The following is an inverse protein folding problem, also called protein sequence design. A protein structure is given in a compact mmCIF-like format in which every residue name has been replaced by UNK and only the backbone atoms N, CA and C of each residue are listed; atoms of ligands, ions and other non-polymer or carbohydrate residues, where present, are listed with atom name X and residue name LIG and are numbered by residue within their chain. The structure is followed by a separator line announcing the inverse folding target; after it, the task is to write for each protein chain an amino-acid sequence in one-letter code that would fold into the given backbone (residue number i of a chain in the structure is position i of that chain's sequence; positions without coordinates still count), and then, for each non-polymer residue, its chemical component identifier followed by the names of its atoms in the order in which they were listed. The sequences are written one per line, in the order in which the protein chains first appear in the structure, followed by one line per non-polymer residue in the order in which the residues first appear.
data_IF_013714050674
#
_entry.id   IF_013714050674
#
_cell.length_a   1.000
_cell.length_b   1.000
_cell.length_c   1.000
_cell.angle_alpha   90.00
_cell.angle_beta   90.00
_cell.angle_gamma   90.00
#
_symmetry.space_group_name_H-M   'P 1'
#
loop_
_entity.id
_entity.type
_entity.pdbx_description
1 polymer ?
#
# COMPACT_ATOMS: atom_id res chain seq x y z
N UNK A 1 -9.92 28.40 -8.48
CA UNK A 1 -8.59 28.26 -8.16
C UNK A 1 -7.75 26.59 -8.28
N UNK A 2 -6.79 26.32 -8.72
CA UNK A 2 -6.08 25.04 -8.75
C UNK A 2 -5.81 24.48 -7.70
N UNK A 3 -5.86 23.19 -6.97
CA UNK A 3 -5.55 22.07 -5.93
C UNK A 3 -4.15 23.00 -5.83
N UNK A 4 -3.08 23.20 -4.47
CA UNK A 4 -1.70 23.31 -4.15
C UNK A 4 -1.70 22.46 -3.61
N UNK A 5 -0.79 21.61 -3.89
CA UNK A 5 -0.03 20.43 -3.32
C UNK A 5 0.55 20.56 -1.68
N UNK A 6 1.53 21.74 -1.61
CA UNK A 6 1.59 22.28 -0.48
C UNK A 6 0.78 22.01 0.89
N UNK A 7 -0.18 23.49 0.50
CA UNK A 7 -1.49 23.75 1.16
C UNK A 7 -2.45 22.38 1.81
N UNK A 8 -2.42 21.96 0.66
CA UNK A 8 -3.09 20.37 0.71
C UNK A 8 -1.95 19.49 1.92
N UNK A 9 -0.99 19.20 1.50
CA UNK A 9 -0.11 18.99 2.31
C UNK A 9 -0.29 19.03 3.97
N UNK A 10 -0.23 20.79 4.03
CA UNK A 10 0.03 21.71 5.24
C UNK A 10 -1.15 21.44 6.00
N UNK A 11 -2.02 21.49 5.50
CA UNK A 11 -3.61 21.75 5.83
C UNK A 11 -3.75 20.38 6.64
N UNK A 12 -3.52 18.88 6.05
CA UNK A 12 -3.80 17.75 6.38
C UNK A 12 -2.42 17.41 7.52
N UNK A 13 -1.50 18.24 8.12
CA UNK A 13 -0.66 17.80 8.70
C UNK A 13 -1.23 19.07 9.74
N UNK A 14 -0.98 20.03 9.36
CA UNK A 14 -2.06 20.94 10.56
C UNK A 14 -2.82 20.75 11.32
N UNK A 15 -3.85 19.73 10.91
CA UNK A 15 -5.41 19.06 11.18
C UNK A 15 -4.69 17.73 12.31
N UNK A 16 -4.05 17.35 12.04
CA UNK A 16 -3.35 16.31 12.70
C UNK A 16 -2.82 16.56 14.18
N UNK A 17 -1.76 17.63 13.80
CA UNK A 17 -0.82 18.43 14.97
C UNK A 17 -1.78 19.26 16.13
N UNK A 18 -2.56 20.38 15.81
CA UNK A 18 -3.53 21.16 16.44
C UNK A 18 -4.75 20.57 16.81
N UNK A 19 -5.26 19.67 16.14
CA UNK A 19 -6.19 19.28 16.87
C UNK A 19 -6.20 17.63 17.44
N UNK A 20 -4.77 17.17 17.48
CA UNK A 20 -4.41 15.94 17.85
C UNK A 20 -4.88 15.68 19.21
N UNK A 21 -5.23 16.14 20.11
CA UNK A 21 -6.15 15.93 21.88
C UNK A 21 -7.62 15.09 20.85
N UNK A 22 -8.24 16.08 20.00
CA UNK A 22 -9.36 15.60 19.39
C UNK A 22 -9.23 14.32 18.77
N UNK A 23 -8.50 13.87 18.13
CA UNK A 23 -8.25 13.32 16.92
C UNK A 23 -7.56 11.63 17.70
N UNK A 24 -7.08 12.17 19.09
CA UNK A 24 -6.71 10.68 19.82
C UNK A 24 -7.95 10.43 20.78
N UNK A 25 -8.74 11.26 21.46
CA UNK A 25 -9.31 11.19 21.91
C UNK A 25 -11.16 10.45 20.97
N UNK A 26 -11.25 10.55 19.92
CA UNK A 26 -12.09 9.69 19.34
C UNK A 26 -11.16 8.76 18.64
N UNK A 27 -9.90 8.51 18.57
CA UNK A 27 -9.40 7.43 17.77
C UNK A 27 -8.84 6.27 19.04
N UNK A 28 -8.52 6.67 20.28
CA UNK A 28 -7.98 5.71 21.17
C UNK A 28 -8.40 3.65 21.78
N UNK A 29 -10.06 3.99 21.40
CA UNK A 29 -11.10 2.94 21.88
C UNK A 29 -10.66 2.23 20.75
N UNK A 30 -11.01 3.00 19.69
CA UNK A 30 -11.13 2.11 18.16
C UNK A 30 -9.86 1.42 17.93
N UNK A 31 -9.24 2.43 18.30
CA UNK A 31 -7.36 1.71 17.80
C UNK A 31 -7.18 0.52 19.06
N UNK A 32 -7.19 0.80 20.67
CA UNK A 32 -6.99 -0.27 20.58
C UNK A 32 -7.62 -1.76 21.00
N UNK A 33 -9.42 -1.41 19.96
CA UNK A 33 -9.84 -2.40 19.98
C UNK A 33 -9.24 -3.20 18.40
N UNK A 34 -8.68 -2.11 17.93
CA UNK A 34 -8.00 -3.09 16.64
C UNK A 34 -6.88 -3.60 16.89
N UNK A 35 -5.80 -3.11 17.97
CA UNK A 35 -5.11 -4.16 18.33
C UNK A 35 -5.15 -5.36 18.91
N UNK A 36 -6.22 -5.37 20.03
CA UNK A 36 -6.73 -6.47 20.45
C UNK A 36 -7.30 -7.63 19.60
N UNK A 37 -8.00 -6.89 18.21
CA UNK A 37 -8.56 -7.78 17.20
C UNK A 37 -7.67 -8.52 16.50
N UNK A 38 -6.40 -7.63 16.27
CA UNK A 38 -4.99 -8.28 15.23
C UNK A 38 -4.59 -9.32 16.18
N UNK A 39 -4.65 -8.82 17.27
CA UNK A 39 -4.06 -10.07 18.24
C UNK A 39 -4.40 -11.37 18.21
N UNK A 40 -5.54 -10.80 18.66
CA UNK A 40 -7.11 -12.20 18.65
C UNK A 40 -6.84 -12.68 17.51
N UNK A 41 -7.06 -12.50 16.04
CA UNK A 41 -6.71 -12.90 14.86
C UNK A 41 -5.56 -13.84 14.42
N UNK A 42 -4.44 -12.92 14.65
CA UNK A 42 -2.94 -13.78 15.21
C UNK A 42 -2.82 -15.11 15.42
N UNK A 43 -3.71 -15.05 16.68
CA UNK A 43 -3.81 -16.32 17.47
C UNK A 43 -4.64 -17.27 16.97
N UNK A 44 -5.95 -16.85 16.25
CA UNK A 44 -6.69 -17.20 15.55
C UNK A 44 -6.54 -18.61 13.87
N UNK A 45 -5.55 -18.09 13.38
CA UNK A 45 -4.39 -18.27 12.50
C UNK A 45 -3.36 -19.90 12.95
N UNK A 46 -2.75 -19.12 13.74
CA UNK A 46 -1.48 -20.00 14.59
C UNK A 46 -2.77 -21.07 15.02
N UNK A 47 -4.06 -20.87 15.34
CA UNK A 47 -4.59 -21.86 15.99
C UNK A 47 -5.33 -23.03 14.99
N UNK A 48 -5.65 -22.50 13.91
CA UNK A 48 -6.07 -23.23 12.81
C UNK A 48 -4.84 -23.87 11.80
N UNK A 49 -3.52 -23.23 12.15
CA UNK A 49 -2.64 -23.90 10.99
C UNK A 49 -1.73 -25.24 12.07
N UNK A 50 -2.44 -24.87 13.30
CA UNK A 50 -1.35 -26.52 14.26
C UNK A 50 -2.48 -27.19 14.80
N UNK A 51 -3.72 -26.96 14.19
CA UNK A 51 -5.04 -28.02 14.67
C UNK A 51 -5.66 -28.04 16.21
N UNK A 52 -4.79 -26.81 16.97
CA UNK A 52 -4.83 -26.92 18.68
C UNK A 52 -5.45 -25.50 18.65
N UNK A 53 -6.05 -25.32 19.54
CA UNK A 53 -6.04 -23.79 20.44
C UNK A 53 -4.88 -23.41 20.83
N UNK A 54 -3.88 -22.56 20.26
CA UNK A 54 -2.78 -21.66 20.86
C UNK A 54 -3.12 -20.48 21.49
N UNK A 55 -2.65 -20.34 22.82
CA UNK A 55 -2.42 -19.69 23.81
C UNK A 55 -1.64 -18.88 24.21
N UNK A 56 -1.34 -17.91 24.73
CA UNK A 56 -0.11 -16.99 25.34
C UNK A 56 0.79 -17.73 26.08
N UNK A 57 0.13 -18.76 26.38
CA UNK A 57 1.54 -19.91 27.40
C UNK A 57 2.13 -20.67 26.12
N UNK A 58 1.67 -21.01 24.94
CA UNK A 58 2.23 -21.56 24.03
C UNK A 58 3.53 -21.02 23.72
N UNK A 59 2.96 -19.87 23.26
CA UNK A 59 4.00 -19.14 22.50
C UNK A 59 5.05 -18.81 23.25
N UNK A 60 4.76 -18.02 24.89
CA UNK A 60 5.73 -17.99 25.70
C UNK A 60 6.95 -19.61 26.29
N UNK A 61 6.06 -20.07 26.44
CA UNK A 61 7.06 -21.96 26.58
C UNK A 61 7.50 -22.17 24.84
N UNK A 62 7.18 -21.39 24.20
CA UNK A 62 8.14 -21.75 22.72
C UNK A 62 9.36 -20.95 22.58
N UNK A 63 9.23 -20.38 23.81
CA UNK A 63 10.87 -19.21 23.89
C UNK A 63 10.22 -17.84 22.69
N UNK A 64 9.21 -17.94 21.89
CA UNK A 64 9.43 -16.56 20.74
C UNK A 64 8.57 -15.59 21.35
N UNK A 65 9.47 -14.81 20.48
CA UNK A 65 8.87 -13.19 20.68
C UNK A 65 7.25 -12.92 20.06
N UNK A 66 6.28 -11.75 20.39
CA UNK A 66 5.26 -11.52 19.96
C UNK A 66 5.57 -11.51 18.47
N UNK A 67 6.75 -10.54 17.79
CA UNK A 67 6.77 -10.29 16.74
C UNK A 67 6.87 -11.09 15.63
N UNK A 68 7.41 -12.68 16.08
CA UNK A 68 7.78 -13.67 15.49
C UNK A 68 6.43 -14.70 15.53
N UNK A 69 6.07 -14.92 16.52
CA UNK A 69 4.23 -15.02 16.46
C UNK A 69 3.02 -14.67 15.27
N UNK A 70 3.15 -13.03 15.57
CA UNK A 70 2.75 -12.47 14.07
C UNK A 70 3.11 -12.68 13.22
N UNK A 71 4.46 -12.95 12.49
CA UNK A 71 4.66 -12.85 11.50
C UNK A 71 4.62 -14.44 11.31
N UNK A 72 4.63 -15.90 12.24
CA UNK A 72 4.22 -17.27 11.85
C UNK A 72 3.06 -16.60 11.52
N UNK A 73 2.39 -16.26 12.11
CA UNK A 73 0.62 -16.34 11.90
C UNK A 73 0.29 -16.13 10.47
N UNK A 74 1.50 -15.00 10.16
CA UNK A 74 1.02 -13.97 8.74
C UNK A 74 1.19 -15.09 7.55
N UNK A 75 2.38 -15.75 7.89
CA UNK A 75 2.57 -16.97 6.74
C UNK A 75 1.77 -18.13 6.87
N UNK A 76 1.24 -18.35 8.31
CA UNK A 76 -0.02 -19.26 8.21
C UNK A 76 -1.34 -19.13 7.52
N UNK A 77 -1.85 -17.92 8.06
CA UNK A 77 -2.87 -17.08 7.02
C UNK A 77 -2.77 -17.55 5.45
N UNK A 78 -1.34 -16.64 4.91
CA UNK A 78 -1.51 -16.72 3.23
C UNK A 78 -1.32 -18.18 3.02
N UNK A 79 -0.71 -18.93 3.27
CA UNK A 79 -0.60 -20.82 3.23
C UNK A 79 -1.93 -21.32 3.10
N UNK A 80 -3.03 -20.52 3.85
CA UNK A 80 -4.22 -21.00 4.46
C UNK A 80 -5.29 -20.13 3.51
N UNK A 81 -4.72 -19.17 2.61
CA UNK A 81 -6.08 -18.22 2.26
C UNK A 81 -5.58 -18.79 0.29
N UNK A 82 -4.06 -19.21 -0.26
CA UNK A 82 -3.41 -20.03 -1.13
C UNK A 82 -4.21 -21.38 -1.05
N UNK A 83 -4.50 -22.08 0.37
CA UNK A 83 -5.33 -23.54 -0.25
C UNK A 83 -6.53 -23.67 -0.04
N UNK A 84 -7.26 -22.06 -0.31
CA UNK A 84 -8.69 -22.38 -0.05
C UNK A 84 -9.43 -22.56 1.23
N UNK A 85 -8.55 -22.63 2.86
CA UNK A 85 -9.40 -23.05 3.82
C UNK A 85 -9.67 -22.34 4.01
N UNK A 86 -11.58 -23.07 4.05
CA UNK A 86 -12.77 -22.21 5.10
C UNK A 86 -12.44 -21.72 6.25
N UNK A 87 -12.24 -22.35 7.31
CA UNK A 87 -11.73 -21.40 8.59
C UNK A 87 -11.01 -20.30 8.45
N UNK A 88 -9.74 -20.20 7.50
CA UNK A 88 -8.79 -19.42 7.49
C UNK A 88 -9.46 -17.95 7.08
N UNK A 89 -10.33 -18.55 5.57
CA UNK A 89 -11.27 -17.58 4.97
C UNK A 89 -12.12 -16.73 5.86
N UNK A 90 -12.39 -18.05 6.38
CA UNK A 90 -13.84 -17.10 7.54
C UNK A 90 -12.95 -16.07 8.94
N UNK A 91 -12.24 -16.43 9.28
CA UNK A 91 -11.25 -15.82 10.14
C UNK A 91 -10.54 -14.34 9.62
N UNK A 92 -10.33 -14.45 7.93
CA UNK A 92 -9.91 -13.19 7.19
C UNK A 92 -11.30 -11.80 6.87
N UNK A 93 -12.17 -12.75 6.73
CA UNK A 93 -13.64 -12.52 6.34
C UNK A 93 -13.86 -11.41 7.48
N UNK A 94 -14.00 -12.55 8.73
CA UNK A 94 -14.77 -11.12 10.14
C UNK A 94 -13.94 -10.52 10.55
N UNK A 95 -12.12 -10.82 10.39
CA UNK A 95 -11.14 -9.97 10.84
C UNK A 95 -11.08 -8.27 10.30
N UNK A 96 -11.25 -8.57 8.61
CA UNK A 96 -11.76 -7.27 7.56
C UNK A 96 -13.14 -6.80 7.80
N UNK A 97 -14.28 -7.59 8.23
CA UNK A 97 -15.39 -6.72 8.47
C UNK A 97 -15.11 -5.96 9.68
N UNK A 98 -14.43 -6.63 10.92
CA UNK A 98 -14.78 -5.84 12.28
C UNK A 98 -13.27 -4.66 12.25
N UNK A 99 -12.27 -4.91 11.50
CA UNK A 99 -11.50 -4.06 10.95
C UNK A 99 -12.10 -2.33 10.58
N UNK A 100 -13.38 -2.79 9.31
CA UNK A 100 -13.68 -1.53 8.69
C UNK A 100 -14.89 -0.75 9.74
N UNK A 101 -15.39 -1.81 10.39
CA UNK A 101 -15.98 -1.12 11.44
C UNK A 101 -15.67 0.28 12.52
N UNK A 102 -14.30 -1.14 12.52
CA UNK A 102 -13.42 -0.15 13.59
C UNK A 102 -13.48 1.42 13.03
N UNK A 103 -12.75 1.15 11.79
CA UNK A 103 -12.19 2.01 11.14
C UNK A 103 -13.27 3.35 11.46
N UNK A 104 -14.19 2.86 10.41
CA UNK A 104 -14.98 3.72 10.47
C UNK A 104 -15.55 4.52 11.46
N UNK A 105 -15.62 3.67 12.49
CA UNK A 105 -16.36 4.48 13.65
C UNK A 105 -15.49 6.29 14.12
N UNK A 106 -14.29 5.69 13.90
CA UNK A 106 -13.21 7.36 14.08
C UNK A 106 -12.85 7.63 13.03
N UNK A 107 -12.93 7.14 11.80
CA UNK A 107 -12.65 8.07 10.87
C UNK A 107 -13.80 8.92 10.02
N UNK A 108 -14.71 8.60 10.06
CA UNK A 108 -16.22 9.14 9.24
C UNK A 108 -16.18 10.51 10.42
N UNK A 109 -16.53 10.21 11.54
CA UNK A 109 -16.50 11.42 12.47
C UNK A 109 -15.24 12.59 12.55
N UNK A 110 -13.82 11.89 12.12
CA UNK A 110 -12.95 12.96 11.83
C UNK A 110 -13.03 13.12 10.17
N UNK A 111 -13.34 13.08 9.38
CA UNK A 111 -13.64 13.32 8.16
C UNK A 111 -14.60 14.75 8.31
N UNK A 112 -15.77 15.06 8.62
CA UNK A 112 -16.48 15.44 8.80
C UNK A 112 -16.10 16.67 9.79
N UNK A 113 -15.00 16.44 10.90
CA UNK A 113 -14.47 17.84 11.73
C UNK A 113 -13.90 18.05 10.79
N UNK A 114 -12.61 17.60 10.24
CA UNK A 114 -12.37 18.48 9.24
C UNK A 114 -12.62 19.05 8.31
N UNK A 115 -13.74 18.69 7.20
CA UNK A 115 -14.62 18.89 6.63
C UNK A 115 -15.49 20.04 6.60
N UNK A 116 -16.07 19.61 7.59
CA UNK A 116 -17.56 20.58 7.97
C UNK A 116 -17.35 21.70 9.48
N UNK A 117 -16.38 21.21 9.83
CA UNK A 117 -15.80 21.75 11.02
C UNK A 117 -16.80 20.88 12.51
N UNK A 118 -17.67 19.96 12.10
CA UNK A 118 -18.46 19.62 12.98
C UNK A 118 -17.75 18.94 14.84
N UNK A 119 -17.40 19.77 15.00
CA UNK A 119 -16.78 18.26 16.36
C UNK A 119 -17.81 17.17 17.04
N UNK A 120 -16.73 16.77 16.68
CA UNK A 120 -17.28 14.49 17.54
C UNK A 120 -17.48 15.11 19.03
N UNK A 121 -18.28 14.19 19.36
CA UNK A 121 -18.40 14.38 20.47
C UNK A 121 -17.70 14.06 21.53
N UNK A 122 -17.83 14.37 22.55
CA UNK A 122 -16.63 13.93 23.67
C UNK A 122 -16.85 12.92 24.33
N UNK A 123 -15.24 12.58 24.33
CA UNK A 123 -15.49 11.03 25.37
C UNK A 123 -14.50 10.46 24.96
N UNK A 124 -13.80 9.65 25.51
CA UNK A 124 -12.45 8.45 25.04
C UNK A 124 -13.18 7.08 25.13
N UNK A 125 -14.24 6.53 25.89
CA UNK A 125 -15.15 5.13 25.46
C UNK A 125 -16.42 5.51 24.70
N UNK A 126 -15.77 5.84 23.84
CA UNK A 126 -17.55 5.87 22.23
C UNK A 126 -17.09 5.43 20.99
N UNK A 127 -17.68 4.62 21.12
CA UNK A 127 -17.37 4.01 19.41
C UNK A 127 -18.85 4.15 18.99
N UNK A 128 -18.64 5.92 17.94
CA UNK A 128 -20.10 6.13 17.50
C UNK A 128 -19.83 4.95 16.04
N UNK A 129 -21.06 4.23 16.10
CA UNK A 129 -21.25 3.78 14.17
C UNK A 129 -22.91 3.74 14.03
N UNK A 130 -23.13 4.32 13.04
CA UNK A 130 -24.34 5.43 12.77
C UNK A 130 -24.53 5.18 11.04
N UNK A 131 -25.45 6.18 10.50
CA UNK A 131 -25.74 6.35 8.99
C UNK A 131 -24.13 6.88 8.01
N UNK A 132 -23.46 7.68 9.29
CA UNK A 132 -22.36 8.35 8.66
C UNK A 132 -21.24 7.01 8.15
N UNK A 133 -20.51 6.62 9.60
CA UNK A 133 -20.15 5.28 9.30
C UNK A 133 -20.36 4.16 8.10
N UNK A 134 -21.95 3.67 8.26
CA UNK A 134 -22.64 3.00 6.92
C UNK A 134 -21.97 3.75 5.88
N UNK A 135 -21.82 5.30 5.50
CA UNK A 135 -21.75 5.46 3.81
C UNK A 135 -20.39 5.50 4.00
N UNK A 136 -19.50 6.10 4.92
CA UNK A 136 -17.59 5.47 4.98
C UNK A 136 -17.83 4.26 3.93
N UNK A 137 -18.30 2.96 4.95
CA UNK A 137 -18.00 2.03 4.88
C UNK A 137 -18.57 1.47 3.49
N UNK A 138 -19.69 2.20 2.85
CA UNK A 138 -20.20 1.38 1.46
C UNK A 138 -19.55 1.97 0.77
N UNK A 139 -19.43 3.46 0.44
CA UNK A 139 -18.75 4.09 -0.49
C UNK A 139 -16.59 3.45 -0.37
N UNK A 140 -16.66 3.29 0.76
CA UNK A 140 -14.91 2.59 0.46
C UNK A 140 -15.59 1.19 -0.07
N UNK A 141 -15.74 0.59 -0.17
CA UNK A 141 -16.68 -0.94 -0.55
C UNK A 141 -16.57 -0.70 -2.18
N UNK A 142 -17.55 0.64 -2.48
CA UNK A 142 -17.74 0.60 -3.66
C UNK A 142 -16.75 1.23 -4.50
N UNK A 143 -15.94 1.89 -3.85
CA UNK A 143 -14.33 2.24 -4.44
C UNK A 143 -13.65 1.43 -5.02
N UNK A 144 -13.47 0.20 -4.30
CA UNK A 144 -12.88 -1.07 -4.24
C UNK A 144 -13.41 -1.90 -5.17
N UNK A 145 -14.22 -1.88 -5.10
CA UNK A 145 -15.50 -2.64 -6.31
C UNK A 145 -14.95 -2.32 -7.43
N UNK A 146 -15.07 -1.04 -7.85
CA UNK A 146 -14.93 -0.19 -8.88
C UNK A 146 -13.34 -0.04 -9.44
N UNK A 147 -12.74 0.01 -8.85
CA UNK A 147 -11.25 -0.69 -8.60
C UNK A 147 -10.75 -1.64 -9.09
N UNK A 148 -11.36 -3.13 -8.50
CA UNK A 148 -11.05 -4.15 -8.66
C UNK A 148 -11.82 -4.84 -9.97
N UNK A 149 -12.72 -4.29 -10.51
CA UNK A 149 -13.69 -4.17 -11.98
C UNK A 149 -12.91 -3.49 -12.95
N UNK A 150 -12.57 -2.34 -12.97
CA UNK A 150 -12.30 -1.63 -13.84
C UNK A 150 -10.66 -1.70 -14.00
N UNK A 151 -9.68 -2.05 -12.99
CA UNK A 151 -8.28 -1.72 -12.78
C UNK A 151 -7.94 -3.11 -13.00
N UNK A 152 -8.43 -4.24 -11.42
CA UNK A 152 -7.78 -5.58 -11.82
C UNK A 152 -7.87 -6.12 -12.58
N UNK A 153 -9.72 -6.29 -12.65
CA UNK A 153 -10.10 -7.54 -13.47
C UNK A 153 -9.62 -7.63 -14.88
N UNK A 154 -9.25 -6.09 -15.44
CA UNK A 154 -8.60 -6.15 -17.19
C UNK A 154 -7.33 -6.56 -16.92
N UNK A 155 -6.46 -5.97 -16.08
CA UNK A 155 -5.17 -6.67 -15.88
C UNK A 155 -5.28 -7.79 -15.65
N UNK A 156 -5.76 -8.40 -14.88
CA UNK A 156 -5.78 -10.09 -14.18
C UNK A 156 -6.13 -10.44 -15.47
N UNK A 157 -7.12 -10.44 -16.36
CA UNK A 157 -7.63 -11.16 -17.71
C UNK A 157 -6.67 -11.06 -18.61
N UNK A 158 -6.08 -9.92 -19.06
CA UNK A 158 -5.06 -9.56 -20.19
C UNK A 158 -3.96 -10.39 -19.99
N UNK A 159 -3.51 -10.63 -18.59
CA UNK A 159 -2.29 -11.49 -18.06
C UNK A 159 -2.43 -12.96 -18.38
N UNK A 160 -3.90 -13.43 -17.38
CA UNK A 160 -4.14 -14.51 -17.80
C UNK A 160 -4.28 -15.43 -19.30
N UNK A 161 -4.67 -14.54 -20.18
CA UNK A 161 -5.42 -14.75 -21.28
C UNK A 161 -3.59 -14.55 -22.51
N UNK A 162 -2.50 -13.64 -21.94
CA UNK A 162 -1.61 -13.74 -22.37
C UNK A 162 -0.64 -15.14 -22.17
N UNK A 163 -0.78 -15.46 -20.84
CA UNK A 163 0.28 -16.40 -20.06
C UNK A 163 -0.86 -17.71 -20.81
N UNK A 164 -1.58 -17.58 -20.90
CA UNK A 164 -2.71 -18.84 -21.32
C UNK A 164 -2.46 -19.18 -22.56
N UNK A 165 -2.64 -18.24 -23.90
CA UNK A 165 -1.59 -18.01 -24.83
C UNK A 165 -0.51 -18.85 -25.36
N UNK A 166 0.49 -18.08 -24.31
CA UNK A 166 1.94 -18.48 -24.07
C UNK A 166 1.99 -20.16 -23.83
N UNK A 167 1.04 -20.41 -22.77
CA UNK A 167 1.27 -21.90 -22.64
C UNK A 167 0.86 -23.26 -23.66
N UNK A 168 -0.21 -22.32 -24.40
CA UNK A 168 -0.16 -22.87 -26.06
C UNK A 168 0.38 -23.34 -26.88
N UNK A 169 1.12 -21.68 -27.14
CA UNK A 169 2.06 -21.66 -28.56
C UNK A 169 3.14 -22.85 -27.44
N UNK A 170 3.50 -22.87 -26.39
CA UNK A 170 5.26 -22.81 -25.48
C UNK A 170 4.62 -24.79 -26.16
N UNK A 171 3.90 -25.42 -25.79
CA UNK A 171 2.88 -26.48 -26.56
C UNK A 171 2.84 -27.14 -27.75
N UNK A 172 2.57 -26.31 -28.34
CA UNK A 172 2.45 -26.42 -30.05
C UNK A 172 3.97 -26.39 -30.66
N UNK A 173 3.87 -27.93 -31.63
CA UNK A 173 4.80 -27.92 -32.38
C UNK A 173 5.01 -27.60 -33.46
N UNK A 174 6.28 -26.49 -33.82
CA UNK A 174 6.73 -25.96 -35.45
C UNK A 174 7.18 -26.39 -35.62
N UNK A 175 7.23 -26.29 -37.62
CA UNK A 175 8.61 -27.44 -38.06
C UNK A 175 9.71 -25.88 -38.44
N UNK A 176 10.85 -26.07 -37.77
CA UNK A 176 11.97 -26.14 -38.13
C UNK A 176 12.99 -26.30 -39.25
N UNK A 177 13.75 -25.45 -39.62
CA UNK A 177 14.68 -25.73 -40.49
C UNK A 177 15.84 -25.49 -40.02
N UNK A 178 17.14 -27.25 -39.72
CA UNK A 178 18.06 -26.99 -39.30
C UNK A 178 19.15 -26.38 -40.05
N UNK A 179 18.44 -27.04 -41.29
CA UNK A 179 19.68 -26.24 -42.66
C UNK A 179 19.02 -25.02 -43.24
N UNK A 180 19.63 -23.66 -43.40
CA UNK A 180 19.52 -22.29 -43.77
C UNK A 180 19.30 -22.81 -45.30
N UNK A 181 19.34 -23.82 -45.45
CA UNK A 181 20.54 -24.14 -47.44
C UNK A 181 19.85 -25.10 -47.79
N UNK A 182 18.41 -26.01 -47.44
CA UNK A 182 17.57 -26.90 -47.49
C UNK A 182 16.20 -27.00 -47.03
N UNK A 183 15.48 -27.24 -47.71
CA UNK A 183 14.00 -27.24 -47.64
C UNK A 183 13.74 -28.18 -47.61
N UNK A 184 14.31 -29.31 -47.53
CA UNK A 184 14.20 -30.75 -47.78
C UNK A 184 14.52 -31.57 -46.12
N UNK A 185 15.34 -30.43 -44.95
CA UNK A 185 14.89 -30.94 -43.83
C UNK A 185 14.23 -30.36 -42.97
N UNK A 186 12.81 -30.65 -42.86
CA UNK A 186 11.72 -30.40 -41.86
C UNK A 186 11.88 -31.34 -40.33
N UNK A 187 12.33 -30.60 -38.88
CA UNK A 187 12.11 -31.07 -37.82
C UNK A 187 11.31 -30.42 -37.11
N UNK A 188 10.41 -31.37 -36.57
CA UNK A 188 9.02 -30.89 -35.43
C UNK A 188 9.81 -30.48 -34.21
N UNK A 189 10.33 -29.41 -34.05
CA UNK A 189 10.34 -28.87 -32.61
C UNK A 189 8.90 -27.99 -32.11
N UNK A 190 9.09 -28.25 -30.71
CA UNK A 190 8.23 -27.98 -29.56
C UNK A 190 8.67 -26.33 -29.78
N UNK A 191 7.81 -25.58 -29.44
CA UNK A 191 7.78 -23.75 -29.55
C UNK A 191 8.70 -23.45 -27.98
N UNK A 192 8.68 -24.42 -27.44
CA UNK A 192 9.37 -24.29 -26.06
C UNK A 192 10.52 -24.31 -26.78
N UNK A 193 11.75 -24.92 -27.62
CA UNK A 193 12.76 -25.24 -27.94
C UNK A 193 13.12 -24.40 -29.33
N UNK A 194 12.22 -23.83 -30.16
CA UNK A 194 12.28 -22.95 -31.35
C UNK A 194 12.55 -21.36 -30.93
N UNK A 195 11.27 -21.03 -29.85
CA UNK A 195 11.84 -19.41 -29.58
C UNK A 195 12.56 -19.11 -28.17
N UNK A 196 12.91 -20.30 -27.70
CA UNK A 196 13.78 -20.45 -26.72
C UNK A 196 13.18 -19.53 -25.35
N UNK A 197 12.84 -19.99 -24.01
CA UNK A 197 11.96 -19.60 -22.79
C UNK A 197 11.94 -18.25 -22.49
N UNK A 198 13.41 -17.56 -22.82
CA UNK A 198 13.85 -16.44 -22.32
C UNK A 198 13.02 -15.38 -23.59
N UNK A 199 13.20 -15.42 -24.50
CA UNK A 199 12.45 -14.53 -25.85
C UNK A 199 11.02 -14.56 -25.55
N UNK A 200 10.62 -15.47 -25.19
CA UNK A 200 8.80 -15.25 -25.09
C UNK A 200 8.57 -14.69 -23.82
N UNK A 201 9.12 -15.60 -22.48
CA UNK A 201 8.36 -15.06 -21.22
C UNK A 201 8.90 -13.66 -20.63
N UNK A 202 10.26 -12.71 -21.41
CA UNK A 202 10.43 -11.61 -21.21
C UNK A 202 10.18 -10.17 -21.78
N UNK A 203 10.56 -10.75 -23.16
CA UNK A 203 10.41 -9.12 -24.18
C UNK A 203 9.10 -8.70 -24.45
N UNK A 204 8.39 -9.77 -25.27
CA UNK A 204 7.42 -9.47 -26.38
C UNK A 204 6.03 -9.10 -25.08
N UNK A 205 5.92 -10.39 -24.38
CA UNK A 205 4.63 -10.20 -23.21
C UNK A 205 4.47 -9.03 -22.29
N UNK A 206 5.82 -8.73 -21.66
CA UNK A 206 4.91 -7.81 -21.16
C UNK A 206 5.57 -6.07 -21.85
N UNK A 207 6.29 -6.22 -22.63
CA UNK A 207 6.23 -5.11 -23.78
C UNK A 207 4.71 -4.73 -24.03
N UNK A 208 4.18 -5.87 -24.68
CA UNK A 208 2.75 -5.91 -25.63
C UNK A 208 1.70 -5.63 -24.26
N UNK A 209 2.04 -6.02 -22.97
CA UNK A 209 1.04 -5.50 -21.81
C UNK A 209 1.00 -4.76 -21.73
N UNK A 210 2.44 -3.96 -21.57
CA UNK A 210 2.50 -2.51 -21.00
C UNK A 210 2.01 -1.61 -21.78
N UNK A 211 2.25 -1.78 -23.30
CA UNK A 211 1.60 -0.76 -24.58
C UNK A 211 0.22 -0.64 -24.35
N UNK A 212 -0.54 -2.03 -24.28
CA UNK A 212 -1.88 -2.29 -24.29
C UNK A 212 -2.77 -1.29 -22.94
N UNK A 213 -2.05 -1.13 -21.66
CA UNK A 213 -1.84 -0.96 -20.61
C UNK A 213 -1.98 0.42 -20.68
N UNK A 214 -0.59 1.28 -21.14
CA UNK A 214 -0.73 2.71 -21.70
C UNK A 214 -1.43 2.88 -22.85
N UNK A 215 -1.88 2.44 -23.69
CA UNK A 215 -2.70 3.10 -24.93
C UNK A 215 -4.24 3.26 -23.96
N UNK A 216 -4.39 2.28 -22.94
CA UNK A 216 -5.56 2.75 -22.46
C UNK A 216 -5.64 4.20 -21.18
N UNK A 217 -4.24 4.18 -20.31
CA UNK A 217 -3.93 4.88 -19.55
C UNK A 217 -4.32 6.65 -20.48
N UNK A 218 -3.07 6.62 -21.71
CA UNK A 218 -3.60 7.58 -22.94
C UNK A 218 -4.52 8.18 -22.88
N UNK A 219 -5.64 6.98 -23.62
CA UNK A 219 -6.83 6.70 -24.40
C UNK A 219 -7.72 7.90 -22.49
N UNK A 220 -7.60 6.97 -21.57
CA UNK A 220 -8.36 8.17 -20.29
C UNK A 220 -7.81 9.44 -19.87
N UNK A 221 -6.53 9.15 -19.80
CA UNK A 221 -5.78 10.69 -20.05
C UNK A 221 -6.73 11.90 -20.90
N UNK A 222 -6.62 11.77 -22.33
CA UNK A 222 -7.20 12.08 -23.04
C UNK A 222 -8.67 12.67 -23.04
N UNK A 223 -9.76 11.41 -22.92
CA UNK A 223 -10.57 11.87 -22.88
C UNK A 223 -11.11 12.81 -21.41
N UNK A 224 -10.29 12.80 -20.50
CA UNK A 224 -10.60 13.50 -19.01
C UNK A 224 -10.08 14.56 -19.14
N UNK A 225 -9.26 15.09 -20.01
CA UNK A 225 -8.20 16.41 -19.77
C UNK A 225 -9.45 17.23 -20.88
N UNK A 226 -9.89 17.96 -20.26
CA UNK A 226 -10.71 18.92 -21.38
C UNK A 226 -9.83 20.10 -21.50
N UNK A 227 -9.71 20.50 -22.78
CA UNK A 227 -8.99 21.83 -22.86
C UNK A 227 -9.01 23.10 -22.50
N UNK A 228 -8.21 23.84 -22.01
CA UNK A 228 -8.26 25.27 -21.41
C UNK A 228 -8.89 25.78 -22.27
N UNK A 229 -10.07 26.92 -22.08
CA UNK A 229 -9.76 28.28 -22.98
C UNK A 229 -8.63 28.88 -23.40
N UNK A 230 -7.48 28.70 -22.55
CA UNK A 230 -6.34 29.43 -23.57
C UNK A 230 -5.63 28.14 -24.49
N UNK A 231 -5.87 26.91 -24.75
CA UNK A 231 -4.93 26.13 -25.42
C UNK A 231 -6.66 25.82 -26.75
N UNK A 232 -7.87 26.35 -26.08
CA UNK A 232 -8.31 26.58 -27.51
C UNK A 232 -8.03 28.32 -27.91
N UNK A 233 -7.55 29.13 -27.50
CA UNK A 233 -7.27 30.03 -28.20
C UNK A 233 -5.80 29.93 -28.36
N UNK A 234 -5.01 29.33 -28.26
CA UNK A 234 -3.64 29.07 -28.66
C UNK A 234 -3.14 27.98 -29.67
N UNK A 235 -4.95 27.29 -30.44
CA UNK A 235 -4.88 26.50 -31.73
C UNK A 235 -4.79 25.14 -31.45
N UNK A 236 -4.69 24.81 -29.99
CA UNK A 236 -3.76 23.42 -29.98
C UNK A 236 -5.07 22.46 -29.99
N UNK A 237 -5.30 21.94 -31.29
CA UNK A 237 -6.56 21.21 -31.97
C UNK A 237 -6.14 19.35 -30.91
N UNK A 238 -7.00 18.20 -31.38
CA UNK A 238 -6.99 17.44 -31.08
C UNK A 238 -5.83 16.93 -30.76
N UNK A 239 -5.02 17.51 -31.90
CA UNK A 239 -3.95 16.21 -32.67
C UNK A 239 -2.92 16.50 -31.36
N UNK A 240 -2.54 17.72 -30.97
CA UNK A 240 -1.38 18.21 -30.18
C UNK A 240 -1.85 17.68 -28.62
N UNK A 241 -3.36 17.58 -28.25
CA UNK A 241 -3.69 17.00 -27.22
C UNK A 241 -3.19 15.36 -27.16
N UNK A 242 -3.87 14.76 -27.58
CA UNK A 242 -2.91 13.06 -28.27
C UNK A 242 -1.58 13.17 -28.14
N UNK A 243 -0.67 14.17 -29.04
CA UNK A 243 1.03 13.53 -28.82
C UNK A 243 1.15 14.31 -27.73
N UNK A 244 0.72 15.32 -27.13
CA UNK A 244 1.48 15.55 -25.51
C UNK A 244 0.91 14.95 -24.38
N UNK A 245 0.02 13.77 -24.70
CA UNK A 245 -0.45 13.07 -23.76
C UNK A 245 0.39 11.86 -23.90
N UNK A 246 0.46 11.27 -25.26
CA UNK A 246 1.76 10.18 -25.29
C UNK A 246 2.84 10.49 -24.97
N UNK A 247 3.11 11.83 -25.03
CA UNK A 247 4.67 12.13 -25.04
C UNK A 247 4.78 12.21 -23.63
N UNK A 248 3.75 12.61 -22.87
CA UNK A 248 4.25 12.40 -21.43
C UNK A 248 3.58 11.17 -20.76
N UNK A 249 3.23 10.35 -21.16
CA UNK A 249 2.98 8.76 -20.94
C UNK A 249 4.15 7.91 -21.17
N UNK A 250 4.97 8.44 -22.05
CA UNK A 250 6.33 7.89 -23.25
C UNK A 250 7.15 8.25 -21.82
N UNK A 251 7.22 9.28 -21.61
CA UNK A 251 8.09 9.53 -20.64
C UNK A 251 7.97 9.20 -19.72
N UNK A 252 7.09 9.64 -18.91
CA UNK A 252 6.82 8.81 -17.70
C UNK A 252 7.56 6.94 -17.87
N UNK A 253 7.39 6.50 -18.63
CA UNK A 253 7.94 4.62 -18.49
C UNK A 253 9.16 4.82 -19.05
N UNK A 254 9.53 6.06 -19.81
CA UNK A 254 11.20 6.44 -19.64
C UNK A 254 11.57 6.86 -18.80
N UNK A 255 11.06 7.48 -17.68
CA UNK A 255 11.50 7.87 -16.74
C UNK A 255 11.78 6.89 -15.76
N UNK A 256 10.78 5.60 -15.39
CA UNK A 256 10.53 4.42 -14.61
C UNK A 256 11.41 3.63 -15.10
N UNK A 257 11.87 3.32 -16.40
CA UNK A 257 12.86 2.94 -17.02
C UNK A 257 14.65 2.84 -16.98
N UNK A 258 14.56 4.16 -16.70
CA UNK A 258 16.33 4.84 -16.14
C UNK A 258 16.28 4.79 -15.19
N UNK A 259 15.13 4.90 -14.08
CA UNK A 259 15.44 4.78 -12.59
C UNK A 259 15.54 3.23 -12.38
N UNK A 260 15.00 2.21 -13.03
CA UNK A 260 15.67 0.76 -12.69
C UNK A 260 16.51 0.99 -12.96
N UNK A 261 17.11 1.20 -14.52
CA UNK A 261 18.58 0.80 -14.88
C UNK A 261 19.31 1.44 -13.74
N UNK A 262 18.83 2.81 -12.92
CA UNK A 262 19.98 3.23 -12.22
C UNK A 262 20.12 2.55 -10.94
N UNK A 263 19.02 2.32 -10.48
CA UNK A 263 18.70 1.21 -8.96
C UNK A 263 19.43 0.11 -9.35
N UNK A 264 19.49 -0.36 -10.39
CA UNK A 264 20.32 -1.59 -10.83
C UNK A 264 21.57 -1.36 -10.95
N UNK A 265 21.83 -0.50 -11.38
CA UNK A 265 23.16 -0.22 -11.41
C UNK A 265 23.89 0.26 -9.83
N UNK A 266 23.20 1.04 -8.77
CA UNK A 266 23.22 1.11 -7.49
C UNK A 266 23.63 -0.25 -6.85
N UNK A 267 22.89 -1.04 -7.08
CA UNK A 267 22.08 -2.34 -6.26
C UNK A 267 23.62 -3.18 -6.95
N UNK A 268 24.18 -3.51 -7.93
CA UNK A 268 25.25 -4.26 -8.22
C UNK A 268 26.13 -3.76 -7.91
N UNK A 269 26.71 -1.92 -7.45
CA UNK A 269 27.98 -1.63 -6.85
C UNK A 269 27.67 -1.89 -5.27
N UNK A 270 26.70 -1.83 -4.71
CA UNK A 270 26.70 -2.22 -3.06
C UNK A 270 26.72 -3.65 -3.08
N UNK A 271 25.97 -4.69 -3.84
CA UNK A 271 26.48 -6.27 -3.81
C UNK A 271 28.11 -6.53 -4.23
N UNK A 272 28.76 -5.70 -4.94
CA UNK A 272 30.20 -5.94 -4.99
C UNK A 272 31.21 -5.67 -3.74
N UNK A 273 30.44 -4.27 -3.10
CA UNK A 273 30.84 -3.90 -1.91
C UNK A 273 30.99 -5.11 -0.75
N UNK A 274 29.52 -5.52 -0.47
CA UNK A 274 29.39 -5.97 0.81
C UNK A 274 29.61 -8.12 0.25
N UNK A 275 30.17 -8.18 -0.53
CA UNK A 275 30.83 -9.94 -1.42
C UNK A 275 29.66 -10.58 -1.78
N UNK A 276 28.41 -10.26 -1.92
CA UNK A 276 27.20 -11.31 -1.91
C UNK A 276 26.71 -11.08 -3.40
N UNK A 277 28.18 -12.07 -3.70
CA UNK A 277 27.95 -12.45 -5.56
C UNK A 277 26.88 -13.36 -5.85
N UNK A 278 26.34 -13.69 -5.24
CA UNK A 278 25.69 -14.82 -5.75
C UNK A 278 24.10 -14.37 -5.69
N UNK A 279 23.69 -13.09 -5.45
CA UNK A 279 22.28 -12.12 -5.90
C UNK A 279 22.57 -11.65 -7.20
N UNK A 280 23.99 -11.62 -7.69
CA UNK A 280 24.44 -10.49 -8.69
C UNK A 280 23.54 -11.16 -10.03
N UNK A 281 23.23 -12.34 -10.39
CA UNK A 281 22.41 -13.24 -11.05
C UNK A 281 21.10 -12.77 -11.24
N UNK A 282 20.51 -12.08 -10.02
CA UNK A 282 18.99 -12.28 -10.15
C UNK A 282 18.68 -10.56 -10.40
N UNK A 283 19.77 -9.74 -11.19
CA UNK A 283 18.99 -8.66 -11.76
C UNK A 283 20.15 -8.65 -13.44
N UNK A 284 19.28 -9.17 -14.06
CA UNK A 284 19.35 -8.50 -15.65
C UNK A 284 18.72 -8.09 -16.03
N UNK A 285 18.61 -7.52 -17.38
CA UNK A 285 18.13 -6.68 -18.18
C UNK A 285 16.88 -7.17 -18.91
N UNK A 286 16.23 -8.55 -18.46
CA UNK A 286 15.00 -9.59 -18.68
C UNK A 286 13.87 -8.88 -17.46
N UNK A 287 14.12 -8.40 -16.20
CA UNK A 287 13.55 -7.87 -15.92
C UNK A 287 12.81 -5.95 -16.34
N UNK A 288 13.61 -5.53 -17.02
CA UNK A 288 12.84 -4.56 -17.48
C UNK A 288 11.46 -4.16 -18.38
N UNK A 289 11.01 -5.03 -18.65
CA UNK A 289 9.52 -5.26 -19.27
C UNK A 289 8.69 -5.60 -18.42
N UNK A 290 9.37 -6.26 -17.81
CA UNK A 290 8.66 -6.75 -16.34
C UNK A 290 8.14 -5.37 -15.24
N UNK A 291 9.43 -4.73 -15.46
CA UNK A 291 9.00 -3.34 -14.62
C UNK A 291 8.15 -2.09 -15.46
N UNK A 292 8.74 -2.67 -16.92
CA UNK A 292 7.62 -1.24 -17.63
C UNK A 292 6.50 -1.71 -17.64
N UNK A 293 6.27 -2.80 -17.85
CA UNK A 293 4.65 -3.45 -17.41
C UNK A 293 4.02 -2.86 -15.76
N UNK A 294 4.91 -3.24 -14.75
CA UNK A 294 4.54 -3.06 -13.18
C UNK A 294 4.29 -1.91 -13.53
N UNK A 295 5.12 -0.56 -14.07
CA UNK A 295 4.98 0.97 -13.95
C UNK A 295 3.82 1.36 -14.43
N UNK A 296 3.67 1.01 -15.65
CA UNK A 296 2.43 1.00 -16.38
C UNK A 296 1.00 0.80 -15.50
N UNK A 297 1.26 -0.46 -15.15
CA UNK A 297 -0.05 -1.22 -14.33
C UNK A 297 -0.53 0.04 -12.91
N UNK A 298 0.90 0.44 -12.61
CA UNK A 298 0.96 1.12 -11.35
C UNK A 298 0.45 2.61 -11.88
N UNK A 299 0.65 3.11 -12.56
CA UNK A 299 -0.08 4.57 -13.33
C UNK A 299 -1.66 4.18 -13.54
N UNK A 300 -2.00 3.52 -14.84
CA UNK A 300 -3.60 2.60 -14.45
C UNK A 300 -4.13 2.97 -13.02
N UNK A 301 -3.34 2.36 -12.27
CA UNK A 301 -4.07 2.17 -10.47
C UNK A 301 -4.38 3.34 -10.44
N UNK A 302 -2.45 3.52 -9.93
CA UNK A 302 -2.56 5.19 -9.47
C UNK A 302 -3.55 6.27 -9.93
N UNK A 303 -3.93 6.46 -11.23
CA UNK A 303 -5.21 7.24 -12.10
C UNK A 303 -6.71 6.87 -11.22
N UNK A 304 -6.79 5.68 -11.27
CA UNK A 304 -8.15 4.98 -10.53
C UNK A 304 -8.44 5.27 -9.53
N UNK A 305 -7.31 5.12 -8.73
CA UNK A 305 -7.21 5.03 -7.06
C UNK A 305 -7.37 6.94 -6.79
N UNK A 306 -6.47 7.63 -7.49
CA UNK A 306 -6.29 8.98 -6.98
C UNK A 306 -8.29 9.24 -7.36
N UNK A 307 -8.58 9.33 -8.46
CA UNK A 307 -10.29 9.55 -9.10
C UNK A 307 -11.31 8.91 -7.78
N UNK A 308 -10.54 8.54 -7.15
CA UNK A 308 -12.14 7.65 -6.29
C UNK A 308 -12.02 7.63 -4.58
N UNK A 309 -10.31 8.13 -5.05
CA UNK A 309 -9.85 8.43 -3.49
C UNK A 309 -10.73 9.29 -2.75
N UNK A 310 -11.44 10.31 -2.97
CA UNK A 310 -11.83 11.74 -2.09
C UNK A 310 -13.61 10.97 -2.25
N UNK A 311 -14.30 9.77 -3.20
CA UNK A 311 -15.31 9.88 -2.48
C UNK A 311 -16.15 9.34 -1.14
N UNK A 312 -15.25 8.21 -0.27
CA UNK A 312 -15.90 8.57 1.58
C UNK A 312 -15.78 9.40 2.11
N UNK A 313 -14.97 10.53 1.24
CA UNK A 313 -14.80 11.48 2.06
C UNK A 313 -16.41 12.73 1.80
N UNK A 314 -16.65 12.78 0.91
CA UNK A 314 -17.28 13.48 0.07
C UNK A 314 -18.97 12.68 0.81
N UNK A 315 -19.29 11.38 0.27
CA UNK A 315 -20.48 10.18 0.57
C UNK A 315 -20.61 10.84 2.13
N UNK A 316 -19.70 10.74 3.32
CA UNK A 316 -19.70 11.30 4.74
C UNK A 316 -20.10 12.52 5.16
N UNK A 317 -19.53 13.46 4.03
CA UNK A 317 -19.97 15.15 4.50
C UNK A 317 -21.28 15.64 3.94
N UNK A 318 -21.24 15.17 2.43
CA UNK A 318 -22.75 15.74 2.20
C UNK A 318 -23.89 14.56 2.33
N UNK A 319 -23.66 13.37 3.27
CA UNK A 319 -24.52 12.62 3.41
C UNK A 319 -25.41 11.61 2.17
N UNK A 320 -25.02 11.77 0.94
CA UNK A 320 -25.24 10.90 0.00
C UNK A 320 -24.37 10.13 -0.79
N UNK A 321 -24.95 9.37 -1.36
CA UNK A 321 -23.76 8.43 -2.23
C UNK A 321 -23.45 8.54 -3.32
N UNK A 322 -24.10 9.52 -4.04
CA UNK A 322 -23.98 10.34 -4.98
C UNK A 322 -22.36 10.54 -5.52
N UNK A 323 -21.82 9.94 -6.80
CA UNK A 323 -20.34 10.50 -7.04
C UNK A 323 -20.16 11.86 -7.61
N UNK A 324 -21.62 12.57 -7.71
CA UNK A 324 -21.65 13.99 -7.81
C UNK A 324 -20.69 14.47 -7.45
N UNK A 325 -19.85 15.20 -7.66
CA UNK A 325 -18.29 16.27 -6.84
C UNK A 325 -16.95 15.46 -6.52
N UNK A 326 -16.96 14.02 -6.42
CA UNK A 326 -15.67 13.72 -6.56
C UNK A 326 -15.03 13.15 -7.49
N UNK A 327 -15.15 13.37 -8.88
CA UNK A 327 -14.51 13.57 -9.89
C UNK A 327 -14.06 15.35 -10.57
N UNK A 328 -15.18 16.10 -9.56
CA UNK A 328 -14.57 17.98 -9.49
C UNK A 328 -12.91 17.77 -9.31
N UNK A 329 -12.60 17.18 -7.97
CA UNK A 329 -11.32 17.37 -7.57
C UNK A 329 -10.14 16.95 -8.23
N UNK A 330 -10.98 15.66 -9.04
CA UNK A 330 -9.98 15.20 -10.00
C UNK A 330 -9.90 15.25 -11.62
N UNK A 331 -10.48 16.70 -11.48
CA UNK A 331 -10.06 17.54 -12.66
C UNK A 331 -9.16 17.62 -13.46
N UNK A 332 -8.21 17.06 -14.33
CA UNK A 332 -7.61 18.21 -15.31
C UNK A 332 -5.68 17.86 -14.13
N UNK A 333 -4.96 18.66 -14.85
CA UNK A 333 -3.94 19.04 -13.81
C UNK A 333 -4.30 18.86 -11.92
N UNK A 334 -5.79 19.00 -11.60
CA UNK A 334 -5.62 18.77 -9.87
C UNK A 334 -5.23 17.01 -10.01
N UNK A 335 -5.52 16.57 -10.93
CA UNK A 335 -5.06 14.86 -10.62
C UNK A 335 -3.39 14.44 -10.77
N UNK A 336 -2.82 15.48 -11.17
CA UNK A 336 -0.86 15.55 -10.90
C UNK A 336 -0.66 16.07 -9.88
N UNK A 337 -1.47 17.19 -9.24
CA UNK A 337 -1.20 18.27 -8.39
C UNK A 337 -1.28 17.42 -6.85
N UNK A 338 -2.45 16.35 -6.87
CA UNK A 338 -3.15 15.65 -6.00
C UNK A 338 -2.03 14.50 -5.62
N UNK A 339 -1.92 14.10 -7.05
CA UNK A 339 -0.68 12.99 -6.70
C UNK A 339 0.70 13.43 -6.19
N UNK A 340 0.82 14.03 -6.32
CA UNK A 340 2.25 15.42 -5.78
C UNK A 340 1.77 15.61 -4.35
N UNK A 341 0.12 15.98 -3.75
CA UNK A 341 0.35 16.17 -2.72
C UNK A 341 0.58 15.14 -1.73
N UNK A 342 -0.28 13.91 -2.44
CA UNK A 342 -0.16 12.44 -1.58
C UNK A 342 1.75 12.18 -1.66
N UNK A 343 2.46 12.15 -2.71
CA UNK A 343 3.95 11.70 -2.49
C UNK A 343 5.06 12.92 -1.70
N UNK A 344 4.23 14.49 -1.32
CA UNK A 344 4.99 14.71 -0.63
C UNK A 344 4.35 14.32 0.86
N UNK A 345 3.15 14.13 1.04
CA UNK A 345 2.80 13.78 2.36
C UNK A 345 3.60 12.19 2.71
N UNK A 346 3.48 11.71 1.82
CA UNK A 346 3.69 10.50 1.82
C UNK A 346 5.73 10.35 2.36
N UNK A 347 6.34 11.18 1.38
CA UNK A 347 8.08 12.01 1.81
C UNK A 347 7.95 12.22 3.50
N UNK A 348 7.25 13.25 3.32
CA UNK A 348 7.32 13.81 5.02
C UNK A 348 6.82 12.92 6.31
N UNK A 349 5.91 11.98 6.14
CA UNK A 349 5.22 11.20 6.90
C UNK A 349 7.09 10.04 7.07
N UNK A 350 6.99 9.70 5.85
CA UNK A 350 8.44 8.56 5.91
C UNK A 350 9.17 9.16 6.44
N UNK A 351 9.94 10.12 6.33
CA UNK A 351 11.06 10.84 6.96
C UNK A 351 10.96 11.16 8.76
N UNK A 352 9.84 11.73 8.56
CA UNK A 352 9.31 11.65 10.15
C UNK A 352 9.44 10.00 10.89
N UNK A 353 8.65 9.01 10.40
CA UNK A 353 8.96 7.68 10.68
C UNK A 353 10.72 7.69 10.93
N UNK A 354 11.11 7.71 9.83
CA UNK A 354 12.54 7.70 9.90
C UNK A 354 13.39 8.24 11.38
N UNK A 355 12.61 9.67 11.54
CA UNK A 355 13.61 10.50 12.55
C UNK A 355 12.75 9.64 13.66
N UNK A 356 11.34 9.07 13.79
CA UNK A 356 11.28 8.73 15.41
C UNK A 356 11.47 7.87 15.74
N UNK A 357 12.04 6.57 14.69
CA UNK A 357 12.73 5.38 14.96
C UNK A 357 14.38 5.51 15.24
N UNK A 358 14.72 6.39 14.33
CA UNK A 358 16.56 6.33 14.57
C UNK A 358 16.70 6.88 15.67
N UNK A 359 16.16 8.61 15.91
CA UNK A 359 16.65 9.25 17.07
C UNK A 359 15.66 9.07 18.00
N UNK A 360 14.77 9.07 18.13
CA UNK A 360 13.61 8.89 19.98
C UNK A 360 13.83 7.15 19.98
N UNK A 361 13.14 6.31 18.97
CA UNK A 361 13.49 4.75 19.60
C UNK A 361 14.93 3.99 19.94
N UNK A 362 15.79 3.98 19.16
CA UNK A 362 16.84 3.64 19.64
C UNK A 362 17.33 4.40 20.77
N UNK A 363 17.30 5.62 20.74
CA UNK A 363 18.15 6.49 22.30
C UNK A 363 17.13 6.10 22.89
N UNK A 364 16.03 5.79 23.02
CA UNK A 364 14.94 5.41 24.38
C UNK A 364 15.32 4.04 24.61
N UNK A 365 15.14 3.17 23.70
CA UNK A 365 15.72 1.65 23.68
C UNK A 365 17.69 1.69 24.67
N UNK A 366 18.52 2.25 24.47
CA UNK A 366 19.59 2.32 24.90
C UNK A 366 19.64 3.08 25.87
N UNK A 367 19.13 3.90 26.39
CA UNK A 367 18.59 4.37 27.69
C UNK A 367 18.07 3.25 28.77
N UNK A 368 16.73 3.05 28.13
CA UNK A 368 15.98 1.90 29.06
C UNK A 368 16.85 0.67 29.66
N UNK A 369 17.44 -0.04 28.53
CA UNK A 369 18.76 -1.27 28.39
C UNK A 369 19.43 -0.41 29.46
N UNK A 370 20.25 0.49 29.23
CA UNK A 370 21.31 1.23 29.97
C UNK A 370 21.04 1.02 31.65
N UNK A 371 20.24 1.72 31.84
CA UNK A 371 19.41 1.58 33.32
C UNK A 371 19.33 0.15 33.91
N UNK A 372 18.63 -0.64 32.88
CA UNK A 372 17.93 -2.40 33.47
C UNK A 372 19.72 -3.09 33.55
N UNK A 373 20.67 -2.38 32.64
CA UNK A 373 22.05 -3.31 33.24
C UNK A 373 22.55 -3.01 33.95
N UNK A 374 22.65 -1.54 34.52
CA UNK A 374 22.91 -0.90 35.86
C UNK A 374 22.04 -1.55 36.71
N UNK A 375 20.49 -1.62 37.02
CA UNK A 375 19.96 -2.03 38.35
C UNK A 375 20.21 -3.75 38.27
N UNK A 376 20.42 -4.53 37.13
CA UNK A 376 20.95 -5.55 37.28
C UNK A 376 21.98 -6.18 38.01
N UNK A 377 22.90 -5.00 37.71
CA UNK A 377 24.68 -5.31 37.51
C UNK A 377 24.89 -4.84 39.56
N UNK A 378 24.25 -3.68 39.92
CA UNK A 378 23.40 -3.85 41.05
C UNK A 378 23.05 -4.58 41.83
N UNK A 379 21.88 -5.31 41.86
CA UNK A 379 21.00 -6.39 42.46
C UNK A 379 21.89 -7.67 42.20
N UNK A 380 22.55 -7.71 41.59
CA UNK A 380 23.45 -9.36 41.44
C UNK A 380 24.11 -9.35 42.60
N UNK A 381 25.09 -7.49 42.66
CA UNK A 381 26.26 -7.57 43.67
C UNK A 381 25.66 -7.47 45.28
N UNK A 382 24.52 -7.29 45.46
CA UNK A 382 24.12 -7.37 46.96
C UNK A 382 22.74 -8.28 46.98
N UNK A 383 22.33 -8.93 46.27
CA UNK A 383 21.19 -9.75 46.56
C UNK A 383 21.73 -11.36 46.31
N UNK A 384 22.86 -11.54 44.95
CA UNK A 384 22.98 -12.47 44.55
C UNK A 384 22.51 -12.75 43.03
N UNK A 385 22.93 -14.17 42.34
CA UNK A 385 21.86 -14.41 40.87
C UNK A 385 20.54 -13.86 41.00
N UNK A 386 20.14 -14.61 41.75
CA UNK A 386 18.45 -14.88 41.46
C UNK A 386 17.85 -13.82 42.42
N UNK A 387 18.14 -12.13 43.10
CA UNK A 387 17.67 -11.47 43.28
C UNK A 387 17.25 -10.51 41.88
N UNK A 388 18.05 -10.72 40.90
CA UNK A 388 18.36 -10.00 39.61
C UNK A 388 17.77 -10.84 38.20
N UNK A 389 17.58 -11.67 38.41
CA UNK A 389 16.79 -12.34 36.90
C UNK A 389 15.33 -11.90 36.87
N UNK A 390 14.90 -10.93 37.31
CA UNK A 390 13.27 -10.33 37.28
C UNK A 390 13.92 -8.77 36.41
N UNK A 391 14.85 -8.26 36.46
CA UNK A 391 15.13 -7.05 35.71
C UNK A 391 15.07 -7.01 34.46
N UNK A 392 15.82 -7.61 34.04
CA UNK A 392 15.57 -7.69 32.22
C UNK A 392 14.18 -7.76 31.70
N UNK A 393 13.45 -9.28 32.23
CA UNK A 393 11.82 -9.24 32.54
C UNK A 393 11.34 -7.46 32.13
N UNK A 394 11.91 -7.14 33.44
CA UNK A 394 10.29 -6.07 33.80
C UNK A 394 10.75 -4.68 33.13
N UNK A 395 12.15 -4.58 32.78
CA UNK A 395 12.48 -3.40 31.43
C UNK A 395 12.57 -3.71 30.14
N UNK A 396 12.06 -5.16 29.85
CA UNK A 396 11.35 -5.58 28.35
C UNK A 396 10.24 -5.21 28.74
N UNK A 397 9.60 -6.06 29.84
CA UNK A 397 7.82 -5.11 29.81
C UNK A 397 7.30 -3.53 29.39
N UNK A 398 8.59 -2.82 30.63
CA UNK A 398 8.48 -1.01 29.89
C UNK A 398 8.72 -0.90 28.70
N UNK A 399 9.73 -1.22 27.89
CA UNK A 399 9.75 -1.01 27.04
C UNK A 399 8.86 -1.81 25.56
N UNK A 400 7.97 -2.83 26.12
CA UNK A 400 6.77 -3.04 25.36
C UNK A 400 5.71 -2.03 25.31
N UNK A 401 5.57 -1.70 26.79
CA UNK A 401 4.43 -0.52 27.00
C UNK A 401 4.69 0.76 26.21
N UNK A 402 5.92 1.12 26.02
CA UNK A 402 6.32 2.10 25.76
C UNK A 402 6.25 2.29 24.57
N UNK A 403 6.66 1.52 23.18
CA UNK A 403 6.33 1.09 22.40
C UNK A 403 4.74 0.63 21.61
N UNK A 404 4.44 0.73 22.55
CA UNK A 404 2.19 0.41 22.40
C UNK A 404 2.14 1.65 22.26
N UNK A 405 2.29 2.45 23.53
CA UNK A 405 2.10 4.15 23.32
C UNK A 405 2.46 4.63 22.11
N UNK A 406 3.95 4.62 22.06
CA UNK A 406 4.28 5.16 20.69
C UNK A 406 3.38 4.71 19.56
N UNK A 407 3.64 3.46 19.25
CA UNK A 407 2.46 2.98 17.78
C UNK A 407 1.23 3.63 18.30
N UNK A 408 0.60 3.66 19.14
CA UNK A 408 -0.96 4.46 18.67
C UNK A 408 -0.64 5.70 18.81
N UNK A 409 -0.04 6.52 19.25
CA UNK A 409 0.14 7.76 19.31
C UNK A 409 0.78 8.44 17.71
N UNK A 410 1.26 7.50 17.13
CA UNK A 410 2.08 7.52 15.51
C UNK A 410 0.75 6.82 14.45
N UNK A 411 -0.17 6.10 14.89
CA UNK A 411 -1.00 5.42 14.25
C UNK A 411 -2.38 6.77 14.35
N UNK A 412 -2.74 7.04 15.62
CA UNK A 412 -3.60 8.23 15.49
C UNK A 412 -2.86 9.68 14.84
N UNK A 413 -1.97 9.90 14.66
CA UNK A 413 -1.60 10.64 14.20
C UNK A 413 -1.88 10.73 12.60
N UNK A 414 -1.58 9.34 12.04
CA UNK A 414 -1.25 9.19 10.25
C UNK A 414 -2.97 9.19 10.06
N UNK A 415 -3.62 8.58 10.68
CA UNK A 415 -4.99 8.62 10.57
C UNK A 415 -5.33 10.39 10.61
N UNK A 416 -4.91 10.91 11.93
CA UNK A 416 -6.03 11.97 11.65
C UNK A 416 -5.09 13.06 10.34
N UNK A 417 -4.21 12.61 9.84
CA UNK A 417 -3.42 13.39 8.14
C UNK A 417 -4.03 12.99 7.78
N UNK A 418 -4.93 12.05 7.06
CA UNK A 418 -5.58 10.96 6.62
C UNK A 418 -7.16 11.60 6.53
N UNK A 419 -7.48 12.26 7.67
CA UNK A 419 -9.10 12.85 8.18
C UNK A 419 -8.97 14.10 7.70
N UNK A 420 -7.60 14.78 7.74
CA UNK A 420 -7.59 16.38 7.41
C UNK A 420 -7.47 16.39 6.06
N UNK A 421 -6.59 15.50 5.26
CA UNK A 421 -6.67 15.70 3.49
C UNK A 421 -8.28 15.11 2.73
N UNK A 422 -8.85 14.06 3.82
CA UNK A 422 -10.21 13.93 3.19
C UNK A 422 -11.12 14.92 3.46
N UNK A 423 -11.20 15.76 4.45
CA UNK A 423 -12.07 17.06 4.65
C UNK A 423 -11.35 17.77 3.87
N UNK A 424 -9.83 18.38 3.39
CA UNK A 424 -9.59 19.48 2.58
C UNK A 424 -10.37 18.91 1.05
N UNK A 425 -10.16 17.35 0.72
CA UNK A 425 -10.73 16.87 -0.54
C UNK A 425 -12.18 17.46 -0.85
N UNK A 426 -12.86 17.05 0.01
CA UNK A 426 -13.92 17.54 -0.04
C UNK A 426 -14.40 18.98 0.06
N UNK A 427 -13.98 20.00 0.73
CA UNK A 427 -14.21 20.89 0.45
C UNK A 427 -13.84 21.46 -0.94
N UNK A 428 -12.87 20.75 -1.10
CA UNK A 428 -12.66 21.19 -3.01
C UNK A 428 -13.31 20.97 -3.69
N UNK A 429 -14.43 19.74 -3.30
CA UNK A 429 -15.28 19.22 -4.08
C UNK A 429 -16.39 20.01 -3.77
N UNK A 430 -16.51 20.95 -3.80
CA UNK A 430 -17.87 22.06 -3.56
C UNK A 430 -17.55 23.44 -4.01
N UNK A 431 -16.17 23.57 -4.53
CA UNK A 431 -15.55 25.05 -5.16
C UNK A 431 -15.85 24.24 -6.53
#
# INVERSE_FOLDING_TARGET
MGLKPFSVAGEALQFATRRYETVLRTATLPLALLLIFNMAAAFGYLSVANERIITFKDVANAGLSWSEAAQIASNAAAKGLVSSSAPIWTIYGASLLVNAILIASFMAPLIRYAGLGEKPAPGLIRVPFGADQFRFLLAGVLSTLIFLLVVYAPISIATFSILGFMTEAMRTPFASFPDPQSLHTIDIVMGAKAFGTRWVHHYQIWGAAAAGVAAIVIALMIMHVRPRKADRTAGVGFLGRVLGVTAGVALYLAIAGLLYVALVALFSKLLTVFSLAPLKGAVTADILSLVLFGAAAIAFAGFFSLQMYPYPAVAVCRRSMALAGTLLVTRRHDLVRLALAFVLLGVVLYGAQILLVWLGVNSAYNVIATIAFAVESYLRVFLGPDGANWVLPFFGWVWAVIGIVITVLWTAFTYGVSAGLWGRLYRESER
#
